data_IF_735775725724
#
_entry.id   IF_735775725724
#
_cell.length_a   1.000
_cell.length_b   1.000
_cell.length_c   1.000
_cell.angle_alpha   90.00
_cell.angle_beta   90.00
_cell.angle_gamma   90.00
#
_symmetry.space_group_name_H-M   'P 1'
#
loop_
_entity.id
_entity.type
_entity.pdbx_description
1 polymer ?
#
# COMPACT_ATOMS: atom_id res chain seq x y z
N UNK A 1 26.12 0.86 -9.91
CA UNK A 1 24.60 0.92 -9.34
C UNK A 1 24.18 1.93 -8.50
N UNK A 2 22.93 2.14 -8.96
CA UNK A 2 21.75 3.08 -8.34
C UNK A 2 21.15 2.09 -6.75
N UNK A 3 21.47 3.33 -5.56
CA UNK A 3 20.94 2.77 -4.16
C UNK A 3 19.41 2.60 -4.15
N UNK A 4 18.83 1.60 -3.55
CA UNK A 4 17.00 2.28 -3.64
C UNK A 4 16.89 3.31 -3.10
N UNK A 5 17.77 3.21 -2.00
CA UNK A 5 17.45 4.51 -0.79
C UNK A 5 17.65 5.95 -1.63
N UNK A 6 18.09 6.40 -2.42
CA UNK A 6 18.51 7.34 -3.22
C UNK A 6 17.58 7.47 -4.51
N UNK A 7 16.64 6.37 -4.88
CA UNK A 7 15.72 6.81 -6.20
C UNK A 7 14.62 6.22 -5.66
N UNK A 8 14.36 5.87 -4.39
CA UNK A 8 13.05 4.88 -3.79
C UNK A 8 12.40 5.60 -3.15
N UNK A 9 11.43 6.71 -2.50
CA UNK A 9 10.76 7.14 -1.15
C UNK A 9 9.77 5.81 -1.06
N UNK A 10 10.29 5.37 0.46
CA UNK A 10 9.75 4.40 1.10
C UNK A 10 8.75 5.02 1.95
N UNK A 11 7.07 4.77 2.04
CA UNK A 11 6.58 5.19 3.05
C UNK A 11 5.65 4.06 3.66
N UNK A 12 5.28 4.07 5.27
CA UNK A 12 4.48 3.36 5.47
C UNK A 12 2.82 3.76 5.77
N UNK A 13 2.11 2.96 4.89
CA UNK A 13 0.68 3.07 4.67
C UNK A 13 -0.10 2.88 6.30
N UNK A 14 -0.89 3.59 6.75
CA UNK A 14 -2.17 3.61 7.63
C UNK A 14 -2.89 3.75 6.80
N UNK A 15 -4.50 3.24 7.76
CA UNK A 15 -5.34 2.97 7.40
C UNK A 15 -6.34 4.41 6.85
N UNK A 16 -7.13 4.88 6.04
CA UNK A 16 -7.54 6.22 6.20
C UNK A 16 -8.74 6.88 6.82
N UNK A 17 -8.71 6.26 8.19
CA UNK A 17 -9.43 6.26 9.28
C UNK A 17 -8.72 7.65 10.63
N UNK A 18 -9.22 8.33 10.87
CA UNK A 18 -8.87 9.45 11.80
C UNK A 18 -8.09 9.54 13.16
N UNK A 19 -8.24 8.13 13.52
CA UNK A 19 -7.36 7.66 14.79
C UNK A 19 -6.75 6.12 14.40
N UNK A 20 -6.66 5.68 13.32
CA UNK A 20 -6.34 4.35 13.71
C UNK A 20 -4.41 4.51 13.00
N UNK A 21 -3.73 4.15 13.19
CA UNK A 21 -2.44 4.25 12.89
C UNK A 21 -1.62 2.60 12.83
N UNK A 22 -2.78 1.50 12.76
CA UNK A 22 -2.18 0.39 12.19
C UNK A 22 -3.94 -0.54 11.89
N UNK A 23 -3.66 -1.07 11.23
CA UNK A 23 -4.78 -2.31 10.50
C UNK A 23 -5.16 -3.48 11.40
N UNK A 24 -6.09 -3.20 11.67
CA UNK A 24 -6.64 -4.15 12.50
C UNK A 24 -7.98 -4.48 12.11
N UNK A 25 -7.77 -5.29 11.39
CA UNK A 25 -9.57 -6.05 10.98
C UNK A 25 -9.86 -6.74 12.16
N UNK A 26 -10.45 -6.34 12.95
CA UNK A 26 -11.46 -7.48 13.52
C UNK A 26 -12.77 -8.39 12.79
N UNK A 27 -13.24 -9.15 13.35
CA UNK A 27 -14.24 -9.69 12.96
C UNK A 27 -15.55 -8.75 12.78
N UNK A 28 -15.63 -8.77 11.82
CA UNK A 28 -17.01 -7.82 11.03
C UNK A 28 -16.57 -7.53 9.48
N UNK A 29 -17.52 -7.47 8.81
CA UNK A 29 -17.57 -6.24 7.27
C UNK A 29 -17.25 -5.31 7.36
N UNK A 30 -16.20 -4.88 7.40
CA UNK A 30 -16.17 -3.40 7.44
C UNK A 30 -15.05 -3.29 6.82
N UNK A 31 -15.02 -2.46 5.28
CA UNK A 31 -14.09 -2.42 4.01
C UNK A 31 -13.18 -1.31 5.38
N UNK A 32 -11.84 -1.38 4.50
CA UNK A 32 -10.38 -0.37 5.40
C UNK A 32 -10.40 0.53 4.33
N UNK A 33 -10.16 1.36 3.83
CA UNK A 33 -9.07 1.94 3.05
C UNK A 33 -7.98 2.12 3.36
N UNK A 34 -6.64 2.07 2.55
CA UNK A 34 -5.58 2.89 3.00
C UNK A 34 -5.67 4.29 3.02
N UNK A 35 -4.85 4.69 3.41
CA UNK A 35 -4.58 6.27 3.58
C UNK A 35 -4.06 6.42 1.95
N UNK A 36 -4.23 7.94 1.16
CA UNK A 36 -3.97 8.33 0.33
C UNK A 36 -2.31 8.72 0.05
N UNK A 37 -2.19 8.01 -1.17
CA UNK A 37 -0.43 8.03 -1.55
C UNK A 37 0.02 9.16 -2.14
N UNK A 38 0.07 10.37 -1.69
CA UNK A 38 0.44 11.47 -3.09
C UNK A 38 1.88 11.32 -3.94
N UNK A 39 1.55 11.07 -4.96
CA UNK A 39 2.64 10.28 -5.89
C UNK A 39 3.16 11.75 -6.61
N UNK A 40 2.70 12.89 -6.52
CA UNK A 40 3.37 14.24 -7.12
C UNK A 40 5.28 13.89 -7.20
N UNK A 41 5.95 13.89 -8.46
CA UNK A 41 7.23 13.96 -8.44
C UNK A 41 7.70 12.47 -8.82
N UNK A 42 6.70 11.72 -8.79
CA UNK A 42 7.14 10.45 -9.11
C UNK A 42 6.62 9.40 -10.45
N UNK A 43 7.09 8.64 -10.96
CA UNK A 43 6.43 8.09 -12.17
C UNK A 43 5.89 6.81 -11.88
N UNK A 44 6.52 6.26 -10.91
CA UNK A 44 6.15 4.51 -10.52
C UNK A 44 5.49 4.58 -8.92
N UNK A 45 4.73 3.80 -8.66
CA UNK A 45 4.34 3.48 -7.20
C UNK A 45 4.37 1.90 -7.60
N UNK A 46 5.03 1.42 -6.26
CA UNK A 46 4.32 0.08 -5.71
C UNK A 46 3.88 0.11 -4.88
N UNK A 47 3.15 -0.99 -4.32
CA UNK A 47 2.71 -0.76 -3.28
C UNK A 47 2.71 -2.27 -2.51
N UNK A 48 2.88 -2.45 -1.47
CA UNK A 48 3.19 -3.98 -0.94
C UNK A 48 2.35 -4.25 0.37
N UNK A 49 1.31 -5.13 0.47
CA UNK A 49 0.28 -5.09 1.28
C UNK A 49 0.93 -6.58 1.79
N UNK A 50 1.16 -6.76 3.14
CA UNK A 50 1.71 -8.13 3.96
C UNK A 50 0.27 -8.19 4.56
N UNK A 51 -0.36 -9.68 4.37
CA UNK A 51 -1.54 -10.13 4.96
C UNK A 51 -0.77 -10.60 6.61
N UNK A 52 -1.63 -10.94 7.42
CA UNK A 52 -0.76 -11.64 8.89
C UNK A 52 -1.53 -13.01 8.84
N UNK A 53 -2.15 -13.03 9.83
CA UNK A 53 -3.07 -14.34 10.47
C UNK A 53 -4.52 -14.07 9.56
N UNK A 54 -4.93 -15.19 8.84
CA UNK A 54 -6.52 -15.08 8.41
C UNK A 54 -7.01 -16.23 9.02
N UNK A 55 -8.21 -16.34 9.60
CA UNK A 55 -9.48 -17.48 10.03
C UNK A 55 -9.60 -18.56 8.78
N UNK A 56 -10.18 -19.59 8.85
CA UNK A 56 -10.34 -20.09 7.92
C UNK A 56 -11.85 -19.79 6.71
N UNK A 57 -12.68 -18.70 7.30
CA UNK A 57 -13.38 -18.31 6.45
C UNK A 57 -13.23 -17.03 6.02
N UNK A 58 -12.29 -16.10 6.51
CA UNK A 58 -11.97 -15.44 5.58
C UNK A 58 -11.33 -14.70 4.35
N UNK A 59 -11.38 -13.99 3.85
CA UNK A 59 -10.92 -13.14 2.49
C UNK A 59 -10.50 -11.67 2.76
N UNK A 60 -9.77 -11.23 1.75
CA UNK A 60 -9.28 -9.99 1.26
C UNK A 60 -8.94 -9.56 0.18
N UNK A 61 -10.37 -8.97 -0.29
CA UNK A 61 -9.87 -7.76 -1.79
C UNK A 61 -9.10 -6.32 -1.78
N UNK A 62 -8.71 -6.45 -2.47
CA UNK A 62 -7.58 -5.63 -2.86
C UNK A 62 -8.07 -4.73 -4.03
N UNK A 63 -8.31 -3.67 -4.33
CA UNK A 63 -8.78 -3.09 -5.12
C UNK A 63 -8.12 -1.29 -5.58
N UNK A 64 -7.28 -1.23 -6.39
CA UNK A 64 -6.40 -0.13 -6.88
C UNK A 64 -7.68 0.99 -6.74
N UNK A 65 -7.41 2.23 -6.57
CA UNK A 65 -7.97 3.68 -6.82
C UNK A 65 -6.68 4.66 -6.84
N UNK A 66 -7.92 5.50 -7.63
CA UNK A 66 -6.90 6.63 -8.06
C UNK A 66 -8.05 8.34 -7.34
N UNK A 67 -7.00 9.83 -7.22
CA UNK A 67 -8.06 10.88 -7.32
C UNK A 67 -6.83 11.85 -7.92
N UNK A 68 -7.38 12.93 -7.88
CA UNK A 68 -7.25 13.93 -8.04
C UNK A 68 -6.98 15.07 -7.27
N UNK A 69 -7.88 14.80 -6.50
CA UNK A 69 -8.35 15.60 -5.37
C UNK A 69 -8.00 15.47 -3.63
N UNK A 70 -8.02 14.26 -3.74
CA UNK A 70 -8.06 13.43 -2.40
C UNK A 70 -9.16 13.24 -1.46
N UNK A 71 -10.12 13.56 -2.76
CA UNK A 71 -11.65 12.98 -2.10
C UNK A 71 -12.91 12.39 -3.24
N UNK A 72 -12.33 12.48 -4.00
CA UNK A 72 -13.22 11.57 -5.53
C UNK A 72 -12.76 10.57 -5.83
N UNK A 73 -12.59 9.33 -5.40
CA UNK A 73 -11.94 8.42 -5.69
C UNK A 73 -12.86 7.35 -7.06
N UNK A 74 -12.16 6.83 -7.65
CA UNK A 74 -12.32 5.74 -8.39
C UNK A 74 -11.33 4.66 -8.97
N UNK A 75 -12.34 3.71 -9.09
CA UNK A 75 -11.56 2.37 -9.26
C UNK A 75 -10.79 2.69 -10.81
N UNK A 76 -9.34 1.97 -10.14
CA UNK A 76 -8.48 1.66 -11.78
C UNK A 76 -9.14 0.12 -12.35
N UNK A 77 -9.53 0.13 -13.45
CA UNK A 77 -9.92 -0.96 -14.51
C UNK A 77 -9.18 -1.81 -14.34
N UNK A 78 -9.30 -3.12 -14.08
CA UNK A 78 -8.63 -4.23 -14.00
C UNK A 78 -7.68 -3.42 -12.73
N UNK A 79 -7.27 -2.72 -12.03
CA UNK A 79 -6.36 -2.51 -10.41
C UNK A 79 -7.03 -3.66 -9.21
N UNK A 80 -7.54 -4.65 -9.62
CA UNK A 80 -7.60 -5.57 -8.47
C UNK A 80 -6.54 -6.57 -8.18
N UNK A 81 -6.04 -7.74 -7.38
CA UNK A 81 -5.26 -8.34 -6.80
C UNK A 81 -6.34 -9.91 -6.79
N UNK A 82 -5.64 -11.26 -7.13
CA UNK A 82 -6.20 -12.09 -6.72
C UNK A 82 -6.86 -11.64 -5.66
N UNK A 83 -8.03 -12.87 -4.72
CA UNK A 83 -8.46 -12.43 -3.35
C UNK A 83 -7.41 -13.37 -2.64
N UNK A 84 -7.17 -12.89 -1.61
CA UNK A 84 -6.40 -13.13 -0.08
C UNK A 84 -7.06 -13.79 0.50
N UNK A 85 -6.97 -15.21 0.42
CA UNK A 85 -8.05 -15.53 1.63
C UNK A 85 -6.40 -16.86 3.07
N UNK A 86 -7.60 -17.64 3.44
CA UNK A 86 -6.40 -18.49 4.72
C UNK A 86 -5.48 -19.17 4.30
N UNK A 87 -5.65 -19.40 2.93
CA UNK A 87 -4.28 -20.13 2.61
C UNK A 87 -2.86 -19.51 2.08
N UNK A 88 -3.41 -18.08 2.40
CA UNK A 88 -2.80 -16.93 1.76
C UNK A 88 -2.30 -16.29 2.86
N UNK A 89 -2.05 -16.82 3.91
CA UNK A 89 -1.44 -16.30 5.78
C UNK A 89 0.09 -15.76 5.29
N UNK A 90 0.02 -14.59 6.30
CA UNK A 90 1.77 -14.30 6.24
C UNK A 90 2.16 -14.00 4.89
N UNK A 91 1.30 -13.75 4.20
CA UNK A 91 2.00 -13.58 2.22
C UNK A 91 2.10 -12.00 1.54
N UNK A 92 2.58 -12.14 1.42
CA UNK A 92 2.75 -10.55 0.31
C UNK A 92 2.18 -10.77 -1.06
N UNK A 93 1.36 -9.25 -1.09
CA UNK A 93 0.50 -8.95 -2.33
C UNK A 93 1.18 -7.65 -3.00
N UNK A 94 1.84 -7.89 -4.30
CA UNK A 94 2.32 -6.56 -4.42
C UNK A 94 1.27 -6.21 -6.06
N UNK A 95 1.10 -4.52 -5.65
CA UNK A 95 0.57 -3.91 -6.95
C UNK A 95 1.69 -2.69 -7.37
N UNK A 96 2.11 -2.76 -8.77
CA UNK A 96 2.98 -2.19 -9.13
C UNK A 96 2.26 -1.29 -10.79
N UNK A 97 2.56 0.20 -10.48
CA UNK A 97 1.47 0.93 -11.50
C UNK A 97 2.75 1.93 -12.32
N UNK A 98 3.15 1.36 -12.85
CA UNK A 98 3.79 2.90 -13.97
C UNK A 98 3.01 3.64 -14.75
N UNK A 99 4.08 4.22 -15.00
CA UNK A 99 3.41 6.05 -15.47
C UNK A 99 1.82 6.61 -15.27
N UNK A 100 2.45 6.81 -14.25
CA UNK A 100 1.09 7.24 -13.06
C UNK A 100 0.65 8.41 -13.76
N UNK A 101 -0.58 8.50 -13.49
CA UNK A 101 -1.75 9.51 -14.22
C UNK A 101 -2.35 10.50 -13.52
N UNK A 102 -2.39 10.05 -12.23
CA UNK A 102 -3.14 10.78 -11.63
C UNK A 102 -2.11 11.11 -9.83
N UNK A 103 -2.89 12.10 -9.21
CA UNK A 103 -2.01 12.39 -8.20
C UNK A 103 -1.43 11.37 -6.76
N UNK A 104 -3.51 11.11 -6.52
CA UNK A 104 -3.02 10.57 -5.92
C UNK A 104 -3.88 8.71 -5.66
N UNK A 105 -3.23 7.95 -5.11
CA UNK A 105 -3.81 6.34 -5.22
C UNK A 105 -4.06 5.81 -3.76
N UNK A 106 -4.82 5.33 -3.55
CA UNK A 106 -5.04 4.19 -2.25
C UNK A 106 -5.45 2.73 -2.67
N UNK A 107 -5.41 1.51 -2.11
CA UNK A 107 -5.50 0.77 -1.95
C UNK A 107 -7.36 0.17 -1.03
N UNK A 108 -8.49 0.05 -1.96
CA UNK A 108 -9.53 -0.68 -0.98
C UNK A 108 -9.52 -1.55 -0.62
N UNK A 109 -9.89 -1.84 0.42
CA UNK A 109 -9.72 -3.41 1.02
C UNK A 109 -10.79 -3.89 1.52
N UNK A 110 -11.70 -4.43 0.68
CA UNK A 110 -12.65 -4.94 1.41
C UNK A 110 -12.70 -6.76 1.54
N UNK A 111 -13.47 -6.74 3.31
CA UNK A 111 -13.45 -7.93 3.93
C UNK A 111 -14.57 -8.95 3.00
N UNK A 112 -14.53 -9.70 2.80
CA UNK A 112 -15.38 -10.69 2.73
C UNK A 112 -15.26 -11.64 3.54
N UNK A 113 -16.12 -12.44 4.39
CA UNK A 113 -16.75 -13.65 5.02
C UNK A 113 -16.60 -13.31 6.70
N UNK A 114 -17.03 -14.65 7.51
CA UNK A 114 -17.57 -13.80 8.88
C UNK A 114 -16.11 -13.72 9.84
N UNK A 115 -15.30 -14.53 8.92
CA UNK A 115 -13.57 -14.69 9.65
C UNK A 115 -12.59 -13.65 10.18
N UNK A 116 -12.11 -13.40 11.03
CA UNK A 116 -11.02 -12.28 11.36
C UNK A 116 -9.79 -12.27 10.31
N UNK A 117 -8.87 -11.32 9.92
CA UNK A 117 -8.11 -10.86 9.06
C UNK A 117 -7.48 -9.78 9.56
N UNK A 118 -6.06 -10.24 9.52
CA UNK A 118 -5.03 -9.13 9.75
C UNK A 118 -3.99 -8.86 8.86
N UNK A 119 -3.76 -7.53 9.14
CA UNK A 119 -2.81 -6.97 7.77
C UNK A 119 -2.13 -6.61 9.03
N UNK A 120 -1.22 -6.76 8.92
CA UNK A 120 0.93 -6.81 9.24
C UNK A 120 1.41 -5.04 9.18
N UNK A 121 1.07 -4.96 7.57
CA UNK A 121 1.19 -3.11 7.03
C UNK A 121 1.81 -3.68 5.56
N UNK A 122 1.49 -2.43 5.59
CA UNK A 122 1.37 -1.94 3.71
C UNK A 122 2.43 -0.76 3.83
N UNK A 123 2.67 -0.73 2.56
CA UNK A 123 4.42 0.07 2.15
C UNK A 123 4.32 0.35 0.85
N UNK A 124 4.30 1.73 1.00
CA UNK A 124 4.66 2.19 -0.24
C UNK A 124 5.56 2.49 -0.72
N UNK A 125 6.17 2.39 -2.42
CA UNK A 125 7.77 2.42 -2.64
C UNK A 125 7.27 2.96 -3.75
N UNK A 126 7.63 4.73 -3.86
CA UNK A 126 7.65 5.67 -4.79
C UNK A 126 9.12 5.87 -5.79
N UNK A 127 9.04 5.27 -7.33
CA UNK A 127 10.36 5.08 -7.62
C UNK A 127 10.48 5.84 -8.59
N UNK A 128 11.39 6.29 -9.71
CA UNK A 128 11.33 7.21 -11.17
C UNK A 128 11.01 8.71 -10.68
N UNK A 129 12.08 9.02 -9.86
CA UNK A 129 11.89 10.68 -9.41
C UNK A 129 11.75 11.40 -10.67
N UNK A 130 10.87 12.48 -10.91
CA UNK A 130 10.92 13.83 -11.92
C UNK A 130 12.48 14.73 -12.02
N UNK A 131 12.95 14.07 -9.81
CA UNK A 131 14.10 15.46 -10.06
C UNK A 131 15.25 14.08 -9.31
N UNK A 132 16.04 14.11 -9.41
CA UNK A 132 17.54 13.35 -8.82
C UNK A 132 17.32 14.33 -7.18
N UNK A 133 17.42 13.07 -6.56
CA UNK A 133 17.53 13.51 -4.72
C UNK A 133 16.31 13.29 -4.12
N UNK A 134 16.27 12.03 -3.02
CA UNK A 134 15.01 12.16 -2.58
C UNK A 134 15.35 12.07 -1.10
N UNK A 135 14.50 12.77 -0.52
CA UNK A 135 14.23 12.83 0.71
C UNK A 135 13.57 11.86 1.52
N UNK A 136 13.61 10.77 2.08
CA UNK A 136 12.97 9.81 2.74
C UNK A 136 11.65 10.40 3.47
N UNK A 137 10.83 10.35 3.36
CA UNK A 137 9.34 10.73 3.98
C UNK A 137 9.35 10.04 5.84
N UNK A 138 8.82 11.16 6.53
CA UNK A 138 9.52 10.95 7.92
C UNK A 138 8.71 9.47 8.78
N UNK A 139 7.96 8.58 7.88
CA UNK A 139 7.49 7.44 8.40
C UNK A 139 8.80 6.52 8.26
N UNK A 140 9.79 6.70 7.51
CA UNK A 140 10.90 6.08 7.99
C UNK A 140 11.95 6.66 8.82
N UNK A 141 12.54 5.69 10.09
CA UNK A 141 12.61 6.28 11.02
C UNK A 141 14.27 6.40 10.85
N UNK A 142 15.18 5.25 9.94
CA UNK A 142 16.68 5.52 9.75
C UNK A 142 16.68 4.56 8.28
N UNK A 143 17.50 5.21 7.57
CA UNK A 143 18.06 4.63 6.29
C UNK A 143 19.94 4.21 6.50
N UNK A 144 20.23 2.94 6.61
CA UNK A 144 21.73 2.73 6.60
C UNK A 144 22.37 2.69 5.12
N UNK A 145 22.80 3.44 4.70
CA UNK A 145 23.48 3.00 3.38
C UNK A 145 24.85 2.38 3.58
N UNK A 146 25.07 1.18 3.34
CA UNK A 146 26.34 0.60 3.52
C UNK A 146 27.14 0.98 1.97
N UNK A 147 28.43 2.03 1.99
CA UNK A 147 29.17 1.64 0.96
C UNK A 147 30.64 0.81 1.28
N UNK A 148 30.68 -0.14 0.33
CA UNK A 148 31.56 -0.69 0.29
C UNK A 148 31.65 -1.41 1.68
N UNK A 149 31.42 -3.24 2.37
CA UNK A 149 31.61 -3.95 3.38
C UNK A 149 32.26 -4.91 2.12
#
# INVERSE_FOLDING_TARGET
MERLAKNVEIRRIVPDATAATTFILAAGTSDVNTGPIDTRGYNELTIIFMSGTMAASSSIDLALQYSDNDSDWTAVTSGTTAQVTATDDNKVSVVNISDLQHRYYRLAVTRGDGGNATIDGVIALLSKPVQAGITQGATVDDTLIMTNV
#
